data_IF_746789648639
#
_entry.id   IF_746789648639
#
_cell.length_a   1.000
_cell.length_b   1.000
_cell.length_c   1.000
_cell.angle_alpha   90.00
_cell.angle_beta   90.00
_cell.angle_gamma   90.00
#
_symmetry.space_group_name_H-M   'P 1'
#
loop_
_entity.id
_entity.type
_entity.pdbx_description
1 polymer ?
#
# COMPACT_ATOMS: atom_id res chain seq x y z
N UNK A 1 -11.45 -1.43 -9.03
CA UNK A 1 -10.92 -1.67 -7.70
C UNK A 1 -10.62 -0.07 -7.33
N UNK A 2 -10.46 0.66 -6.69
CA UNK A 2 -9.86 2.01 -6.51
C UNK A 2 -8.50 1.68 -5.37
N UNK A 3 -7.46 2.38 -5.44
CA UNK A 3 -5.78 1.83 -5.34
C UNK A 3 -5.47 3.88 -4.74
N UNK A 4 -5.05 3.56 -3.80
CA UNK A 4 -3.99 4.54 -3.35
C UNK A 4 -2.60 4.26 -3.07
N UNK A 5 -1.58 4.88 -4.01
CA UNK A 5 -0.27 4.85 -3.62
C UNK A 5 0.01 5.87 -3.18
N UNK A 6 1.16 5.52 -2.07
CA UNK A 6 1.37 6.60 -1.43
C UNK A 6 3.38 6.76 -1.09
N UNK A 7 4.05 7.36 -1.91
CA UNK A 7 5.38 7.64 -2.01
C UNK A 7 6.14 8.77 -2.46
N UNK A 8 6.98 9.32 -1.66
CA UNK A 8 7.71 10.66 -2.05
C UNK A 8 8.31 10.42 -3.34
N UNK A 9 8.57 9.83 -4.25
CA UNK A 9 8.90 9.39 -5.28
C UNK A 9 7.79 9.77 -6.33
N UNK A 10 7.90 10.73 -7.24
CA UNK A 10 6.56 11.04 -7.76
C UNK A 10 6.58 10.21 -9.24
N UNK A 11 7.74 10.05 -9.51
CA UNK A 11 8.12 9.37 -11.23
C UNK A 11 7.43 7.84 -10.77
N UNK A 12 7.88 7.25 -9.55
CA UNK A 12 7.46 5.94 -9.26
C UNK A 12 5.35 5.97 -8.86
N UNK A 13 5.36 6.81 -7.93
CA UNK A 13 4.11 6.89 -8.04
C UNK A 13 3.13 7.20 -9.52
N UNK A 14 3.69 7.71 -10.72
CA UNK A 14 2.72 7.80 -11.49
C UNK A 14 3.29 6.51 -12.47
N UNK A 15 4.13 6.02 -12.40
CA UNK A 15 4.23 4.51 -13.03
C UNK A 15 3.36 3.64 -12.37
N UNK A 16 3.05 3.57 -11.41
CA UNK A 16 2.27 2.89 -10.40
C UNK A 16 0.98 3.04 -11.03
N UNK A 17 0.55 4.12 -10.80
CA UNK A 17 -1.10 4.51 -10.68
C UNK A 17 -1.60 4.60 -12.86
N UNK A 18 0.10 4.69 -13.24
CA UNK A 18 -0.76 4.47 -14.74
C UNK A 18 -0.74 3.40 -14.75
N UNK A 19 -0.20 1.85 -14.79
CA UNK A 19 -0.13 0.99 -14.62
C UNK A 19 -1.83 -0.08 -14.29
N UNK A 20 -2.02 0.51 -13.09
CA UNK A 20 -2.95 -0.06 -12.53
C UNK A 20 -4.35 0.55 -13.15
N UNK A 21 -4.06 1.68 -13.84
CA UNK A 21 -5.35 2.14 -14.62
C UNK A 21 -5.55 1.46 -15.97
N UNK A 22 -3.97 0.90 -16.52
CA UNK A 22 -4.11 0.24 -17.62
C UNK A 22 -4.82 -1.10 -17.10
N UNK A 23 -5.03 -1.77 -16.09
CA UNK A 23 -5.54 -3.00 -15.91
C UNK A 23 -6.98 -2.94 -15.61
N UNK A 24 -7.66 -1.35 -15.48
CA UNK A 24 -9.09 -1.04 -15.17
C UNK A 24 -9.24 -0.49 -14.54
N UNK A 25 -8.36 -0.55 -12.93
CA UNK A 25 -8.72 0.02 -12.01
C UNK A 25 -8.68 1.79 -11.81
N UNK A 26 -9.01 2.35 -10.69
CA UNK A 26 -9.20 3.59 -10.39
C UNK A 26 -7.82 3.92 -9.73
N UNK A 27 -6.89 4.69 -9.87
CA UNK A 27 -5.51 5.07 -8.96
C UNK A 27 -5.80 6.31 -8.32
N UNK A 28 -5.34 6.67 -7.52
CA UNK A 28 -4.57 7.95 -7.25
C UNK A 28 -3.27 7.69 -6.24
N UNK A 29 -2.52 9.05 -6.20
CA UNK A 29 -1.34 8.99 -5.73
C UNK A 29 -1.29 10.08 -4.53
N UNK A 30 -0.59 10.19 -3.46
CA UNK A 30 0.24 11.13 -2.95
C UNK A 30 1.25 10.71 -2.47
N UNK A 31 2.09 12.09 -2.20
CA UNK A 31 3.88 11.97 -1.83
C UNK A 31 3.81 12.72 -0.76
N UNK A 32 3.10 13.18 0.42
CA UNK A 32 3.01 13.40 0.91
C UNK A 32 1.69 12.82 2.15
N UNK A 33 2.46 12.18 3.46
CA UNK A 33 2.42 10.51 4.79
C UNK A 33 0.81 11.48 5.22
N UNK A 34 1.29 12.76 5.46
CA UNK A 34 -0.05 13.89 6.53
C UNK A 34 -0.82 13.50 6.19
N UNK A 35 -1.59 13.29 4.88
CA UNK A 35 -2.46 13.06 3.90
C UNK A 35 -2.96 12.42 3.61
N UNK A 36 -2.60 11.29 3.95
CA UNK A 36 -3.49 9.91 3.52
C UNK A 36 -4.77 9.90 4.46
N UNK A 37 -4.71 9.86 5.94
CA UNK A 37 -6.09 9.68 6.03
C UNK A 37 -6.96 10.60 5.95
N UNK A 38 -6.74 12.11 5.77
CA UNK A 38 -8.04 12.64 5.46
C UNK A 38 -8.48 12.37 4.09
N UNK A 39 -7.25 12.00 3.10
CA UNK A 39 -7.49 11.41 1.58
C UNK A 39 -8.58 9.85 1.98
N UNK A 40 -8.41 8.98 2.57
CA UNK A 40 -9.23 7.69 2.73
C UNK A 40 -10.67 8.15 3.53
N UNK A 41 -10.86 9.17 4.16
CA UNK A 41 -11.67 9.69 5.10
C UNK A 41 -13.20 10.16 3.58
N UNK A 42 -12.29 10.55 2.77
CA UNK A 42 -13.30 11.37 2.06
C UNK A 42 -13.01 10.37 0.26
N UNK A 43 -12.35 9.56 -0.27
CA UNK A 43 -12.02 8.72 -1.17
C UNK A 43 -12.02 7.10 -0.81
N UNK A 44 -13.17 6.64 -1.85
CA UNK A 44 -13.30 5.32 -1.48
C UNK A 44 -12.07 4.53 -1.52
N UNK A 45 -11.86 2.98 -1.42
CA UNK A 45 -9.94 2.61 -1.36
C UNK A 45 -10.32 1.38 -1.00
N UNK A 46 -9.64 0.16 -1.97
CA UNK A 46 -9.41 -0.89 -1.76
C UNK A 46 -8.74 -1.52 -1.49
N UNK A 47 -7.45 -1.04 -1.38
CA UNK A 47 -6.48 -1.09 -1.49
C UNK A 47 -5.16 0.05 -1.34
N UNK A 48 -3.98 0.39 -0.17
CA UNK A 48 -3.08 0.70 0.21
C UNK A 48 -2.17 0.17 -0.21
N UNK A 49 -1.02 1.51 -0.77
CA UNK A 49 0.16 0.79 -1.29
C UNK A 49 1.23 2.16 -0.35
N UNK A 50 1.99 1.76 0.35
CA UNK A 50 2.62 2.65 1.26
C UNK A 50 3.70 2.46 1.10
N UNK A 51 4.71 3.31 0.89
CA UNK A 51 6.31 3.50 1.11
C UNK A 51 6.84 3.20 2.59
N UNK A 52 7.75 2.50 3.12
CA UNK A 52 7.82 2.54 4.36
C UNK A 52 8.91 3.67 5.11
N UNK A 53 9.65 4.29 3.78
CA UNK A 53 10.63 5.06 4.25
C UNK A 53 10.18 6.47 4.31
N UNK A 54 9.13 6.99 3.97
CA UNK A 54 8.96 8.48 4.02
C UNK A 54 9.04 9.52 5.14
N UNK A 55 9.47 10.52 4.86
CA UNK A 55 9.16 11.86 5.61
C UNK A 55 8.07 12.09 6.35
N UNK A 56 8.04 12.94 7.14
CA UNK A 56 7.24 13.09 8.42
C UNK A 56 6.61 12.72 9.04
N UNK A 57 5.76 11.44 8.47
CA UNK A 57 5.15 10.34 9.30
C UNK A 57 5.77 9.02 8.48
N UNK A 58 6.49 8.21 9.37
CA UNK A 58 6.82 7.16 8.98
C UNK A 58 5.52 6.05 8.67
N UNK A 59 6.27 4.70 8.10
CA UNK A 59 5.20 4.15 7.04
C UNK A 59 4.53 3.22 8.33
N UNK A 60 5.16 2.79 9.22
CA UNK A 60 4.59 2.45 10.26
C UNK A 60 3.92 2.52 11.06
N UNK A 61 4.07 3.92 12.00
CA UNK A 61 3.42 4.83 12.19
C UNK A 61 1.79 5.05 11.49
N UNK A 62 1.85 5.44 10.44
CA UNK A 62 0.51 5.68 8.97
C UNK A 62 -0.14 4.15 9.42
N UNK A 63 0.57 3.05 9.29
CA UNK A 63 -0.06 1.98 8.59
C UNK A 63 -0.95 1.85 10.46
N UNK A 64 -0.62 2.11 11.61
CA UNK A 64 -1.02 2.19 12.97
C UNK A 64 -2.29 2.96 12.83
N UNK A 65 -2.01 3.95 12.26
CA UNK A 65 -3.01 5.22 12.29
C UNK A 65 -4.19 4.38 11.22
N UNK A 66 -3.77 4.47 9.91
CA UNK A 66 -5.15 4.26 9.36
C UNK A 66 -5.75 3.04 9.60
N UNK A 67 -5.14 2.06 10.45
CA UNK A 67 -5.63 0.44 10.68
C UNK A 67 -6.73 1.19 11.84
N UNK A 68 -6.87 2.08 12.81
CA UNK A 68 -7.34 2.50 13.86
C UNK A 68 -9.01 3.02 13.27
N UNK A 69 -8.92 3.20 12.32
CA UNK A 69 -10.36 3.76 11.04
C UNK A 69 -10.42 3.16 10.15
N UNK A 70 -9.95 2.24 9.82
CA UNK A 70 -9.71 1.46 8.20
C UNK A 70 -9.59 -0.01 8.67
N UNK A 71 -10.08 -1.19 9.83
CA UNK A 71 -9.56 -2.01 10.33
C UNK A 71 -9.41 -3.48 8.96
N UNK A 72 -10.15 -3.29 7.78
CA UNK A 72 -10.15 -4.17 6.99
C UNK A 72 -9.07 -3.45 5.74
N UNK A 73 -8.91 -2.62 5.29
CA UNK A 73 -8.42 -1.85 4.46
C UNK A 73 -6.89 -2.82 3.86
N UNK A 74 -7.17 -3.23 3.04
CA UNK A 74 -5.50 -4.43 2.64
C UNK A 74 -4.56 -3.01 2.65
N UNK A 75 -3.67 -2.92 3.50
CA UNK A 75 -2.09 -2.01 3.12
C UNK A 75 -1.32 -3.19 2.37
N UNK A 76 -0.41 -2.56 1.40
CA UNK A 76 0.42 -2.98 1.02
C UNK A 76 1.85 -2.54 1.10
N UNK A 77 2.73 -2.75 2.14
CA UNK A 77 4.22 -2.24 2.19
C UNK A 77 5.12 -1.61 1.21
N UNK A 78 5.65 -1.00 0.79
CA UNK A 78 6.49 -0.79 -0.94
C UNK A 78 8.05 0.01 -0.25
N UNK A 79 8.87 -1.12 -0.62
CA UNK A 79 10.17 -0.62 0.11
C UNK A 79 11.44 -1.04 -1.21
N UNK A 80 12.07 -0.02 -1.31
CA UNK A 80 13.46 -0.12 -1.89
C UNK A 80 14.43 -0.77 -1.30
N UNK A 81 14.33 -1.02 -0.48
CA UNK A 81 15.85 -1.55 0.17
C UNK A 81 15.48 -3.10 0.61
N UNK A 82 15.17 -3.70 -0.78
CA UNK A 82 15.24 -4.90 -0.42
C UNK A 82 14.37 -5.97 0.71
N UNK A 83 14.98 -6.92 0.58
CA UNK A 83 14.24 -8.03 1.82
C UNK A 83 14.98 -7.86 3.45
N UNK A 84 13.89 -7.26 3.96
CA UNK A 84 14.19 -7.17 5.61
C UNK A 84 13.46 -7.85 5.92
N UNK A 85 13.60 -8.99 7.18
CA UNK A 85 12.69 -9.51 8.09
C UNK A 85 12.07 -8.65 9.00
N UNK A 86 12.86 -8.31 9.54
CA UNK A 86 12.69 -7.41 10.68
C UNK A 86 11.37 -6.23 10.52
N UNK A 87 11.79 -5.60 9.33
CA UNK A 87 10.98 -4.43 8.42
C UNK A 87 9.51 -5.31 8.12
N UNK A 88 9.79 -6.54 7.59
CA UNK A 88 8.54 -7.07 7.57
C UNK A 88 7.33 -7.32 8.76
N UNK A 89 8.34 -7.85 9.42
CA UNK A 89 7.87 -8.05 11.20
C UNK A 89 7.33 -6.51 10.99
N UNK A 90 8.02 -5.91 11.35
CA UNK A 90 7.28 -3.95 12.00
C UNK A 90 6.27 -4.09 11.50
N UNK A 91 6.54 -4.35 10.24
CA UNK A 91 4.85 -3.69 9.14
C UNK A 91 3.64 -4.67 9.18
N UNK A 92 3.82 -6.42 9.73
CA UNK A 92 3.13 -6.85 10.07
C UNK A 92 1.98 -6.49 10.89
N UNK A 93 3.01 -6.41 12.54
CA UNK A 93 2.73 -5.64 13.70
C UNK A 93 1.61 -4.82 13.40
N UNK A 94 2.10 -3.36 12.91
CA UNK A 94 1.48 -2.49 12.54
C UNK A 94 0.37 -2.42 11.79
N UNK A 95 -0.07 -3.87 11.64
CA UNK A 95 -1.15 -3.75 10.54
C UNK A 95 -1.35 -4.43 9.16
N UNK A 96 0.43 -4.20 8.67
CA UNK A 96 0.33 -4.53 6.84
C UNK A 96 -0.75 -5.99 6.87
N UNK A 97 -1.03 -5.96 5.85
CA UNK A 97 -1.13 -7.34 5.26
C UNK A 97 -0.11 -8.06 3.45
N UNK A 98 0.73 -6.92 3.63
CA UNK A 98 1.61 -7.70 2.56
C UNK A 98 2.67 -7.02 2.59
N UNK A 99 4.04 -7.18 1.65
CA UNK A 99 5.12 -6.54 2.08
C UNK A 99 5.65 -6.88 0.18
N UNK A 100 5.93 -5.57 -0.08
CA UNK A 100 6.56 -5.95 -2.12
C UNK A 100 7.68 -5.19 -2.24
N UNK A 101 8.98 -5.49 -2.86
CA UNK A 101 10.17 -4.69 -2.74
C UNK A 101 10.15 -4.33 -4.33
N UNK A 102 10.19 -2.95 -4.27
CA UNK A 102 10.64 -1.56 -5.27
C UNK A 102 11.13 -2.40 -6.66
N UNK A 103 12.19 -3.19 -6.23
CA UNK A 103 12.98 -4.27 -7.15
C UNK A 103 12.54 -4.57 -8.09
N UNK A 104 11.30 -5.14 -8.19
CA UNK A 104 10.54 -6.03 -8.91
C UNK A 104 10.07 -5.34 -10.03
N UNK A 105 9.48 -5.61 -10.94
CA UNK A 105 8.67 -5.29 -12.22
C UNK A 105 7.03 -4.62 -12.20
N UNK A 106 6.99 -4.32 -13.15
CA UNK A 106 5.26 -3.92 -12.65
C UNK A 106 4.29 -5.01 -12.75
N UNK A 107 4.79 -5.55 -13.49
CA UNK A 107 3.45 -7.07 -13.58
C UNK A 107 3.62 -7.70 -11.96
N UNK A 108 5.19 -7.90 -11.63
CA UNK A 108 5.62 -8.75 -10.82
C UNK A 108 4.83 -7.99 -9.58
N UNK A 109 5.19 -6.84 -9.21
CA UNK A 109 4.20 -5.76 -8.11
C UNK A 109 2.82 -6.04 -8.61
N UNK A 110 2.16 -6.23 -9.63
CA UNK A 110 0.50 -5.76 -9.95
C UNK A 110 0.01 -7.84 -9.27
N UNK A 111 1.20 -8.39 -9.57
CA UNK A 111 0.72 -10.01 -9.22
C UNK A 111 0.83 -9.95 -7.45
N UNK A 112 1.57 -9.74 -7.09
CA UNK A 112 2.07 -9.46 -5.65
C UNK A 112 0.39 -8.77 -4.89
N UNK A 113 0.11 -7.51 -5.85
CA UNK A 113 -0.78 -6.82 -5.20
C UNK A 113 -2.06 -7.86 -4.95
N UNK A 114 -2.02 -8.47 -5.89
CA UNK A 114 -3.64 -9.05 -6.48
C UNK A 114 -3.86 -10.03 -5.48
N UNK A 115 -2.47 -11.03 -5.31
CA UNK A 115 -2.65 -12.03 -4.13
C UNK A 115 -3.20 -11.63 -2.67
N UNK A 116 -2.34 -10.44 -2.73
CA UNK A 116 -2.43 -10.23 -1.15
C UNK A 116 -3.91 -9.53 -0.94
N UNK A 117 -4.68 -8.80 -1.87
CA UNK A 117 -6.36 -8.26 -2.23
C UNK A 117 -6.95 -10.05 -2.72
N UNK A 118 -6.53 -11.01 -2.93
CA UNK A 118 -7.33 -12.11 -3.09
C UNK A 118 -7.40 -12.51 -1.72
N UNK A 119 -6.64 -13.12 -0.91
CA UNK A 119 -6.15 -13.76 -0.02
C UNK A 119 -7.14 -12.87 1.32
N UNK A 120 -7.02 -11.47 1.33
CA UNK A 120 -7.85 -10.66 2.37
C UNK A 120 -9.52 -10.76 1.97
N UNK A 121 -9.33 -10.86 0.32
CA UNK A 121 -11.03 -11.09 0.60
C UNK A 121 -11.75 -11.99 0.70
N UNK A 122 -10.88 -13.48 0.44
CA UNK A 122 -10.90 -14.52 1.02
C UNK A 122 -11.91 -14.77 2.19
N UNK A 123 -13.01 -15.87 2.67
CA UNK A 123 -13.83 -15.40 3.79
C UNK A 123 -12.89 -16.29 4.93
N UNK A 124 -13.38 -16.06 6.22
CA UNK A 124 -11.88 -17.08 6.94
C UNK A 124 -12.20 -18.42 7.06
N UNK A 125 -11.86 -18.83 6.38
CA UNK A 125 -12.47 -20.85 6.90
C UNK A 125 -13.16 -20.94 8.60
N UNK A 126 -13.95 -21.08 8.53
CA UNK A 126 -14.20 -22.03 9.55
C UNK A 126 -13.52 -22.83 9.64
#
# INVERSE_FOLDING_TARGET
MNFLVVDDNRLLNRFLTTYLRGKGHSAASLTDSSKVESWLDLNPCDGLILDIGMPKIDGLTLISQVREKHAHLPIVMFTGLGYDEDAMQAARKAGANGYVSKGLGPSEIYSALMRVLHHHQQPAKA
#
